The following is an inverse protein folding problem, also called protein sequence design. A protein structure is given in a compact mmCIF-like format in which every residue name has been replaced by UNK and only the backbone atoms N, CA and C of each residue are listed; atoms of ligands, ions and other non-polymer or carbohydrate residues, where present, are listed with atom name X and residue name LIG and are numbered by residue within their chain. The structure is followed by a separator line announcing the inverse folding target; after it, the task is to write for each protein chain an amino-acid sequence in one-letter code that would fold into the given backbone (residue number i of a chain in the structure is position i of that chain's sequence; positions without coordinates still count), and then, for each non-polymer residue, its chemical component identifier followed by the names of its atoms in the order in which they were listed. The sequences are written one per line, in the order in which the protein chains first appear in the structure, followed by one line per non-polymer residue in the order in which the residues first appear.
data_IF_180504605840
#
_entry.id   IF_180504605840
#
_cell.length_a   1.000
_cell.length_b   1.000
_cell.length_c   1.000
_cell.angle_alpha   90.00
_cell.angle_beta   90.00
_cell.angle_gamma   90.00
#
_symmetry.space_group_name_H-M   'P 1'
#
loop_
_entity.id
_entity.type
_entity.pdbx_description
1 polymer ?
#
# COMPACT_ATOMS: atom_id res chain seq x y z
N UNK A 1 22.88 7.18 9.58
CA UNK A 1 22.14 7.87 9.17
C UNK A 1 22.01 9.26 9.00
N UNK A 2 22.63 9.99 8.75
CA UNK A 2 22.44 11.55 8.69
C UNK A 2 22.69 11.84 7.04
N UNK A 3 22.90 11.39 6.67
CA UNK A 3 23.41 11.46 4.95
C UNK A 3 21.55 10.65 4.55
N UNK A 4 21.27 10.00 4.77
CA UNK A 4 19.78 9.08 4.67
C UNK A 4 18.98 10.07 5.23
N UNK A 5 18.59 10.71 6.04
CA UNK A 5 17.75 11.71 6.49
C UNK A 5 18.10 13.13 5.57
N UNK A 6 19.14 13.41 5.10
CA UNK A 6 18.97 14.36 3.79
C UNK A 6 18.20 14.04 3.05
N UNK A 7 18.45 12.47 2.23
CA UNK A 7 17.72 12.23 0.86
C UNK A 7 16.34 11.70 1.32
N UNK A 8 16.17 11.72 2.47
CA UNK A 8 14.40 11.01 2.71
C UNK A 8 13.97 12.66 3.18
N UNK A 9 14.44 14.11 3.47
CA UNK A 9 13.94 15.51 3.32
C UNK A 9 13.76 15.99 1.78
N UNK A 10 14.98 15.73 0.97
CA UNK A 10 14.52 15.86 0.22
C UNK A 10 13.81 15.15 -1.01
N UNK A 11 13.27 13.89 -0.95
CA UNK A 11 11.82 12.86 -1.34
C UNK A 11 11.37 13.00 -0.98
N UNK A 12 10.94 13.70 0.32
CA UNK A 12 9.71 14.17 1.26
C UNK A 12 8.82 15.20 0.22
N UNK A 13 10.24 16.54 -0.54
CA UNK A 13 9.91 17.74 -0.70
C UNK A 13 9.52 17.33 -2.15
N UNK A 14 9.77 16.34 -2.78
CA UNK A 14 9.31 15.84 -4.02
C UNK A 14 8.32 15.35 -4.11
N UNK A 15 7.80 14.10 -3.16
CA UNK A 15 6.52 13.69 -2.81
C UNK A 15 5.29 14.90 -2.75
N UNK A 16 5.51 16.23 -2.09
CA UNK A 16 4.87 16.63 -1.70
C UNK A 16 4.47 17.60 -3.38
N UNK A 17 4.79 17.53 -4.22
CA UNK A 17 4.78 18.18 -5.32
C UNK A 17 3.72 17.47 -6.03
N UNK A 18 3.99 16.34 -5.81
CA UNK A 18 2.25 15.19 -6.42
C UNK A 18 1.31 15.38 -5.23
N UNK A 19 -0.15 16.29 -6.30
CA UNK A 19 -1.57 16.57 -5.65
C UNK A 19 -1.82 15.23 -5.10
N UNK A 20 -1.80 13.87 -5.71
CA UNK A 20 -2.46 12.92 -5.56
C UNK A 20 -2.45 12.20 -4.30
N UNK A 21 -0.38 11.80 -4.03
CA UNK A 21 -0.02 11.64 -2.45
C UNK A 21 -0.39 12.93 -1.43
N UNK A 22 -0.13 13.61 -1.63
CA UNK A 22 -0.85 14.83 -0.72
C UNK A 22 -2.18 14.37 -0.57
N UNK A 23 -3.42 14.32 -1.25
CA UNK A 23 -4.72 13.83 -1.05
C UNK A 23 -4.58 12.78 -0.54
N UNK A 24 -4.38 11.68 -0.92
CA UNK A 24 -4.00 10.21 -0.03
C UNK A 24 -3.64 10.72 1.38
N UNK A 25 -2.47 11.29 1.89
CA UNK A 25 -2.33 11.68 3.30
C UNK A 25 -3.28 12.65 4.03
N UNK A 26 -4.05 13.63 2.99
CA UNK A 26 -4.51 14.39 4.00
C UNK A 26 -6.25 13.21 4.26
N UNK A 27 -6.53 12.33 3.68
CA UNK A 27 -7.51 11.62 3.65
C UNK A 27 -7.42 10.69 4.83
N UNK A 28 -6.17 10.16 4.70
CA UNK A 28 -6.24 9.11 6.09
C UNK A 28 -5.65 10.28 7.55
N UNK A 29 -5.28 11.29 7.56
CA UNK A 29 -5.46 12.24 9.17
C UNK A 29 -6.51 13.04 8.87
N UNK A 30 -7.39 13.30 8.43
CA UNK A 30 -8.41 13.62 8.81
C UNK A 30 -9.75 13.02 9.01
N UNK A 31 -9.32 11.76 7.87
CA UNK A 31 -10.96 10.76 8.17
C UNK A 31 -10.21 9.68 9.28
N UNK A 32 -9.23 9.79 9.92
CA UNK A 32 -9.03 8.65 10.82
C UNK A 32 -8.70 8.99 12.79
N UNK A 33 -8.91 8.78 13.23
CA UNK A 33 -8.18 9.01 14.33
C UNK A 33 -7.39 7.96 14.66
N UNK A 34 -6.09 7.65 15.42
CA UNK A 34 -5.56 6.23 16.10
C UNK A 34 -4.50 6.11 15.08
N UNK A 35 -3.99 5.06 14.89
CA UNK A 35 -2.89 4.66 14.36
C UNK A 35 -2.99 4.94 12.46
N UNK A 36 -4.05 4.80 11.86
CA UNK A 36 -4.26 4.68 9.96
C UNK A 36 -4.47 6.69 10.22
N UNK A 37 -4.07 7.59 11.26
CA UNK A 37 -4.36 8.78 11.17
C UNK A 37 -2.76 9.23 11.30
N UNK A 38 -1.31 8.19 11.18
CA UNK A 38 0.15 9.03 11.39
C UNK A 38 0.20 8.72 9.90
N UNK A 39 0.64 9.85 9.47
CA UNK A 39 1.33 10.54 8.33
C UNK A 39 2.53 9.44 7.75
N UNK A 40 2.27 9.04 6.31
CA UNK A 40 3.52 7.47 6.06
C UNK A 40 4.64 9.05 5.73
N UNK A 41 4.43 9.79 5.70
CA UNK A 41 5.66 11.28 4.85
C UNK A 41 5.73 11.89 6.37
N UNK A 42 6.93 11.48 6.88
CA UNK A 42 7.64 11.90 8.13
C UNK A 42 7.47 13.65 8.15
N UNK A 43 6.69 14.24 9.15
CA UNK A 43 6.92 16.40 9.30
C UNK A 43 8.53 16.16 9.44
N UNK A 44 8.98 17.32 8.99
CA UNK A 44 10.15 17.84 9.33
C UNK A 44 10.62 17.85 10.50
N UNK A 45 9.59 18.46 11.73
CA UNK A 45 9.87 17.89 12.94
C UNK A 45 10.29 16.39 13.42
N UNK A 46 9.42 15.40 12.96
CA UNK A 46 9.63 14.25 12.76
C UNK A 46 11.23 13.81 12.76
N UNK A 47 11.56 14.34 11.16
CA UNK A 47 12.18 13.85 10.67
C UNK A 47 13.94 14.79 11.20
N UNK A 48 13.95 15.86 12.31
CA UNK A 48 14.73 16.53 12.97
C UNK A 48 15.45 15.55 14.38
N UNK A 49 13.58 14.91 14.51
CA UNK A 49 13.96 14.06 16.17
C UNK A 49 14.50 12.52 15.38
N UNK A 50 14.57 12.12 14.44
CA UNK A 50 15.04 10.81 14.26
C UNK A 50 16.43 10.62 14.45
N UNK A 51 16.83 9.46 14.89
CA UNK A 51 18.08 9.42 15.56
C UNK A 51 18.90 8.26 15.42
N UNK A 52 19.96 7.31 15.49
CA UNK A 52 20.42 6.40 15.06
C UNK A 52 19.92 5.16 16.59
N UNK A 53 19.55 6.04 17.71
CA UNK A 53 19.34 5.53 18.78
C UNK A 53 17.68 4.80 18.78
N UNK A 54 16.49 5.80 18.10
CA UNK A 54 15.14 5.55 18.17
C UNK A 54 15.04 4.81 16.45
N UNK A 55 15.76 4.29 15.79
CA UNK A 55 15.95 3.15 14.83
C UNK A 55 16.02 2.20 15.65
N UNK A 56 17.31 2.59 16.43
CA UNK A 56 17.80 0.49 16.79
C UNK A 56 16.67 0.39 17.78
N UNK A 57 16.48 0.95 18.79
CA UNK A 57 15.40 0.58 19.30
C UNK A 57 13.25 0.55 18.73
N UNK A 58 13.39 1.01 17.74
CA UNK A 58 12.50 0.45 16.73
C UNK A 58 12.24 -0.74 16.11
N UNK A 59 13.41 -1.18 15.24
CA UNK A 59 13.92 -2.35 14.88
C UNK A 59 13.74 -3.86 15.73
N UNK A 60 14.62 -3.29 17.38
CA UNK A 60 14.39 -4.14 18.16
C UNK A 60 12.94 -4.89 19.22
N UNK A 61 12.01 -3.54 18.75
CA UNK A 61 10.57 -4.06 18.98
C UNK A 61 9.94 -4.07 18.41
N UNK A 62 10.12 -3.85 17.04
CA UNK A 62 9.27 -4.71 15.80
C UNK A 62 9.57 -5.97 14.90
N UNK A 63 10.57 -5.75 14.65
CA UNK A 63 11.15 -6.79 13.70
C UNK A 63 11.23 -8.08 14.70
N UNK A 64 10.73 -8.84 15.10
CA UNK A 64 10.55 -10.10 15.90
C UNK A 64 10.23 -11.17 14.90
N UNK A 65 10.61 -12.38 15.03
CA UNK A 65 10.41 -13.40 14.47
C UNK A 65 8.27 -13.74 14.61
N UNK A 66 7.63 -13.58 14.94
CA UNK A 66 6.30 -14.08 14.77
C UNK A 66 5.46 -12.54 13.48
N UNK A 67 6.40 -11.65 13.49
CA UNK A 67 5.98 -10.51 12.36
C UNK A 67 6.88 -10.60 10.92
N UNK A 68 7.50 -11.75 10.94
CA UNK A 68 8.09 -11.57 9.90
C UNK A 68 7.80 -12.70 9.18
N UNK A 69 7.88 -12.64 7.54
CA UNK A 69 7.91 -13.52 6.58
C UNK A 69 8.74 -13.68 5.34
N UNK A 70 9.44 -14.78 5.05
CA UNK A 70 9.70 -15.19 4.19
C UNK A 70 9.46 -15.70 2.60
N UNK A 71 8.76 -14.87 2.22
CA UNK A 71 8.58 -15.50 0.50
C UNK A 71 9.11 -15.51 -0.98
N UNK A 72 9.62 -16.57 -1.21
CA UNK A 72 9.67 -16.91 -2.03
C UNK A 72 9.19 -17.69 -3.63
N UNK A 73 9.59 -17.36 -4.89
CA UNK A 73 8.23 -17.87 -5.64
C UNK A 73 9.37 -18.61 -6.84
N UNK A 74 9.09 -20.30 -7.00
CA UNK A 74 9.67 -20.97 -7.44
C UNK A 74 11.32 -21.41 -7.20
N UNK A 75 11.07 -21.33 -6.09
CA UNK A 75 12.39 -21.97 -4.99
C UNK A 75 11.69 -23.35 -4.27
N UNK A 76 12.66 -24.57 -4.54
CA UNK A 76 12.06 -25.66 -3.61
C UNK A 76 11.97 -25.41 -1.79
N UNK A 77 10.91 -25.75 -1.20
CA UNK A 77 10.78 -25.69 0.19
C UNK A 77 12.07 -25.67 0.96
N UNK A 78 13.17 -27.33 0.87
CA UNK A 78 13.79 -27.53 1.64
C UNK A 78 14.89 -26.77 0.99
N UNK A 79 15.28 -26.53 -0.12
CA UNK A 79 16.57 -25.22 -0.39
C UNK A 79 16.37 -24.01 0.42
N UNK A 80 14.91 -23.60 0.59
CA UNK A 80 14.48 -22.50 1.47
C UNK A 80 15.23 -22.20 2.56
N UNK A 81 14.26 -23.38 3.07
CA UNK A 81 14.53 -23.39 4.49
C UNK A 81 16.29 -23.84 5.17
N UNK A 82 16.83 -24.65 4.17
CA UNK A 82 18.43 -25.22 4.23
C UNK A 82 19.03 -23.42 4.76
N UNK A 83 18.89 -22.79 3.76
CA UNK A 83 19.18 -21.28 3.63
C UNK A 83 19.06 -20.07 4.86
N UNK A 84 17.75 -20.10 4.95
CA UNK A 84 16.86 -19.22 5.74
C UNK A 84 17.10 -19.46 7.02
N UNK A 85 17.40 -20.77 7.94
CA UNK A 85 16.72 -21.70 9.02
C UNK A 85 18.22 -20.71 9.67
N UNK A 86 19.49 -20.98 9.26
CA UNK A 86 20.73 -20.44 10.03
C UNK A 86 20.56 -18.75 10.00
N UNK A 87 20.32 -18.37 9.23
CA UNK A 87 19.87 -16.86 9.17
C UNK A 87 19.06 -16.06 9.89
N UNK A 88 18.21 -16.52 10.32
CA UNK A 88 16.67 -16.22 10.99
C UNK A 88 15.98 -17.09 12.35
N UNK A 89 17.20 -18.44 12.49
CA UNK A 89 17.04 -19.18 13.87
C UNK A 89 17.25 -18.35 15.23
N UNK A 90 17.98 -17.53 15.00
CA UNK A 90 18.24 -15.94 16.04
C UNK A 90 17.53 -15.32 16.87
N UNK A 91 16.29 -14.98 15.51
CA UNK A 91 15.45 -13.41 15.49
C UNK A 91 14.69 -14.15 17.15
N UNK A 92 14.40 -12.93 18.01
CA UNK A 92 13.41 -12.88 18.95
C UNK A 92 12.53 -13.29 19.05
N UNK A 93 11.92 -14.60 19.39
CA UNK A 93 10.59 -14.80 19.55
C UNK A 93 9.68 -13.95 20.50
N UNK A 94 9.24 -13.00 20.40
CA UNK A 94 8.22 -11.92 21.47
C UNK A 94 6.70 -12.44 20.90
N UNK A 95 5.85 -12.58 22.27
CA UNK A 95 4.55 -12.70 21.73
C UNK A 95 4.98 -11.35 20.89
N UNK A 96 3.12 -11.55 20.51
CA UNK A 96 2.40 -10.35 18.91
C UNK A 96 2.37 -8.95 19.79
N UNK A 97 2.44 -8.21 20.17
CA UNK A 97 1.78 -7.12 20.59
C UNK A 97 0.20 -6.53 19.99
N UNK A 98 -0.35 -6.39 20.69
CA UNK A 98 -2.22 -5.90 20.31
C UNK A 98 -1.43 -4.96 19.20
N UNK A 99 -2.79 -4.97 17.98
CA UNK A 99 -2.91 -3.93 16.72
C UNK A 99 -3.26 -2.86 17.27
N UNK A 100 -2.45 -1.63 17.09
CA UNK A 100 -2.88 -0.65 17.30
C UNK A 100 -4.58 -0.03 16.63
N UNK A 101 -5.80 0.32 17.26
CA UNK A 101 -6.41 0.94 16.78
C UNK A 101 -6.80 1.58 16.54
N UNK A 102 -7.63 2.22 15.19
CA UNK A 102 -8.09 3.03 14.74
C UNK A 102 -9.53 3.36 14.34
N UNK A 103 -9.87 5.07 14.47
CA UNK A 103 -11.66 4.98 14.33
C UNK A 103 -11.83 6.09 13.13
N UNK A 104 -12.53 5.59 12.00
CA UNK A 104 -12.77 6.66 11.21
C UNK A 104 -13.89 7.58 12.02
N UNK A 105 -13.77 8.78 12.03
CA UNK A 105 -14.81 10.13 12.14
C UNK A 105 -14.85 11.01 10.91
N UNK A 106 -14.36 10.78 9.85
CA UNK A 106 -14.80 11.58 9.15
C UNK A 106 -13.84 12.98 9.32
N UNK A 107 -14.31 13.36 8.52
CA UNK A 107 -13.61 15.44 8.63
C UNK A 107 -13.41 15.64 7.00
N UNK A 108 -12.60 17.05 7.22
CA UNK A 108 -12.61 18.03 6.68
C UNK A 108 -11.14 18.25 6.17
N UNK A 109 -10.09 18.41 5.31
CA UNK A 109 -8.69 18.92 5.14
C UNK A 109 -9.22 20.09 3.59
N UNK A 110 -8.23 21.21 4.02
CA UNK A 110 -8.13 22.13 2.83
C UNK A 110 -6.74 22.98 2.59
N UNK A 111 -6.37 22.88 2.37
CA UNK A 111 -5.05 23.21 1.86
C UNK A 111 -4.94 24.36 0.60
N UNK A 112 -4.08 25.83 0.69
CA UNK A 112 -4.27 26.27 -0.66
C UNK A 112 -3.00 26.34 -1.12
N UNK A 113 -3.00 25.87 -2.57
CA UNK A 113 -1.69 25.63 -3.43
C UNK A 113 -1.98 26.85 -4.36
N UNK A 114 -0.71 27.15 -4.59
CA UNK A 114 -0.36 28.29 -6.11
C UNK A 114 -0.67 27.33 -7.86
N UNK A 115 -0.93 26.27 -7.34
CA UNK A 115 -1.34 25.22 -8.48
C UNK A 115 -2.53 25.99 -9.30
N UNK A 116 -2.66 26.19 -10.91
CA UNK A 116 -3.65 26.88 -11.38
C UNK A 116 -4.18 25.73 -11.59
N UNK A 117 -4.64 25.12 -11.03
CA UNK A 117 -5.89 23.45 -10.69
C UNK A 117 -6.06 23.30 -9.36
N UNK A 118 -7.64 22.85 -8.95
CA UNK A 118 -7.58 22.68 -7.62
C UNK A 118 -8.09 20.90 -7.69
N UNK A 119 -7.80 20.27 -6.94
CA UNK A 119 -7.08 18.89 -6.64
C UNK A 119 -8.37 18.42 -5.16
N UNK A 120 -9.20 17.72 -5.41
CA UNK A 120 -10.21 17.13 -4.30
C UNK A 120 -10.13 15.70 -4.30
N UNK A 121 -10.46 15.22 -3.19
CA UNK A 121 -11.13 13.57 -3.18
C UNK A 121 -12.07 13.55 -2.07
N UNK A 122 -12.60 12.53 -2.65
CA UNK A 122 -14.10 11.95 -1.60
C UNK A 122 -13.84 11.01 -1.05
N UNK A 123 -14.04 10.16 0.24
CA UNK A 123 -13.38 9.17 0.71
C UNK A 123 -14.30 8.56 1.70
N UNK A 124 -14.97 7.40 2.18
CA UNK A 124 -15.34 6.94 2.62
C UNK A 124 -15.07 5.74 3.83
N UNK A 125 -15.51 5.36 5.04
CA UNK A 125 -15.23 4.09 5.53
C UNK A 125 -16.40 3.43 5.14
N UNK A 126 -15.58 1.77 4.64
CA UNK A 126 -16.34 0.90 4.18
C UNK A 126 -16.35 -0.04 5.57
N UNK A 127 -17.38 -0.70 6.35
CA UNK A 127 -17.06 -1.42 7.21
C UNK A 127 -16.83 -3.02 6.89
N UNK A 128 -15.20 -3.12 6.82
CA UNK A 128 -15.23 -4.63 6.34
C UNK A 128 -13.58 -4.54 6.55
N UNK A 129 -13.30 -5.75 7.50
CA UNK A 129 -11.82 -5.98 7.45
C UNK A 129 -11.02 -7.39 6.36
N UNK A 130 -9.63 -7.00 6.29
CA UNK A 130 -9.54 -8.01 5.41
C UNK A 130 -9.71 -9.27 5.75
N UNK A 131 -10.35 -9.42 6.70
CA UNK A 131 -10.83 -11.01 7.46
C UNK A 131 -12.20 -10.95 6.70
N UNK A 132 -12.70 -10.30 6.51
CA UNK A 132 -14.00 -10.34 5.37
C UNK A 132 -14.37 -9.97 4.37
N UNK A 133 -13.36 -11.60 3.25
CA UNK A 133 -13.38 -11.45 1.90
C UNK A 133 -14.25 -10.91 0.70
N UNK A 134 -15.43 -11.62 1.47
CA UNK A 134 -17.02 -10.79 0.53
C UNK A 134 -16.57 -9.59 0.42
N UNK A 135 -16.70 -8.68 1.82
CA UNK A 135 -16.89 -7.20 1.32
C UNK A 135 -15.62 -6.43 1.06
N UNK A 136 -14.32 -7.43 0.60
CA UNK A 136 -12.98 -6.90 0.00
C UNK A 136 -13.16 -7.21 -1.33
N UNK A 137 -13.87 -8.54 -1.80
CA UNK A 137 -14.53 -8.72 -3.29
C UNK A 137 -15.34 -7.61 -3.62
N UNK A 138 -16.28 -7.08 -3.11
CA UNK A 138 -17.26 -6.22 -3.23
C UNK A 138 -16.56 -4.83 -3.46
N UNK A 139 -15.70 -4.40 -2.78
CA UNK A 139 -14.53 -2.94 -3.11
C UNK A 139 -13.86 -3.25 -4.51
N UNK A 140 -13.27 -4.81 -4.85
CA UNK A 140 -12.59 -4.41 -5.58
C UNK A 140 -13.05 -4.66 -6.95
N UNK A 141 -14.39 -4.89 -7.25
CA UNK A 141 -15.40 -5.24 -8.07
C UNK A 141 -15.92 -3.31 -8.79
N UNK A 142 -15.89 -2.88 -7.71
CA UNK A 142 -16.97 -1.63 -7.13
C UNK A 142 -15.94 -0.38 -7.63
N UNK A 143 -14.24 -1.49 -7.41
CA UNK A 143 -12.86 -0.32 -7.72
C UNK A 143 -12.89 -0.19 -9.38
N UNK A 144 -13.01 -1.82 -9.96
CA UNK A 144 -12.51 -1.71 -11.79
C UNK A 144 -13.40 -1.43 -12.09
N UNK A 145 -14.90 -1.22 -11.66
CA UNK A 145 -16.18 -1.20 -12.88
C UNK A 145 -15.90 0.46 -12.65
N UNK A 146 -15.21 1.47 -12.66
CA UNK A 146 -14.85 2.96 -12.60
C UNK A 146 -13.79 2.90 -13.49
N UNK A 147 -12.72 2.18 -13.70
CA UNK A 147 -11.88 1.93 -14.85
C UNK A 147 -12.79 1.96 -16.02
N UNK A 148 -13.21 0.79 -16.12
CA UNK A 148 -13.88 0.29 -17.30
C UNK A 148 -14.96 1.31 -17.72
N UNK A 149 -15.87 2.00 -17.22
CA UNK A 149 -16.65 3.20 -17.75
C UNK A 149 -15.87 4.08 -18.64
N UNK A 150 -14.59 4.48 -18.06
CA UNK A 150 -13.93 5.05 -18.60
C UNK A 150 -13.22 5.21 -19.72
N UNK A 151 -12.90 3.78 -19.99
CA UNK A 151 -12.51 3.35 -21.24
C UNK A 151 -13.41 3.26 -21.91
N UNK A 152 -14.53 2.69 -22.39
CA UNK A 152 -15.56 2.94 -22.87
C UNK A 152 -16.30 4.15 -23.42
N UNK A 153 -16.35 5.33 -22.40
CA UNK A 153 -16.79 6.56 -22.89
C UNK A 153 -15.29 7.53 -23.72
N UNK A 154 -14.81 6.45 -23.53
CA UNK A 154 -13.43 7.55 -24.84
C UNK A 154 -13.46 6.37 -26.24
N UNK A 155 -14.06 5.38 -26.06
CA UNK A 155 -14.15 3.88 -27.38
C UNK A 155 -15.15 4.64 -28.14
N UNK A 156 -15.89 5.36 -27.90
CA UNK A 156 -16.89 5.52 -29.23
C UNK A 156 -16.64 6.20 -30.06
N UNK A 157 -15.37 6.78 -30.93
CA UNK A 157 -15.02 7.98 -31.97
C UNK A 157 -13.87 7.29 -32.54
N UNK A 158 -13.19 6.24 -32.43
CA UNK A 158 -12.71 5.26 -33.84
C UNK A 158 -12.56 3.66 -33.81
N UNK A 159 -12.81 3.51 -34.80
CA UNK A 159 -12.82 1.87 -35.14
C UNK A 159 -11.31 1.40 -35.28
N UNK A 160 -10.75 2.21 -35.43
CA UNK A 160 -8.74 1.92 -35.75
C UNK A 160 -8.46 1.33 -34.56
N UNK A 161 -9.09 1.68 -33.19
CA UNK A 161 -8.09 0.90 -31.79
C UNK A 161 -8.72 -0.19 -31.43
N UNK A 162 -9.20 -0.67 -32.00
CA UNK A 162 -9.66 -1.81 -31.58
C UNK A 162 -9.19 -3.03 -31.92
N UNK A 163 -8.52 -3.28 -32.62
CA UNK A 163 -7.45 -4.08 -33.20
C UNK A 163 -5.93 -4.05 -32.72
N UNK A 164 -5.98 -3.21 -31.50
CA UNK A 164 -4.55 -2.76 -31.01
C UNK A 164 -4.85 -3.38 -29.92
N UNK A 165 -6.09 -3.43 -29.11
CA UNK A 165 -6.42 -3.65 -28.06
C UNK A 165 -6.20 -5.41 -27.83
N UNK A 166 -7.38 -5.65 -28.86
CA UNK A 166 -7.75 -7.39 -28.87
C UNK A 166 -5.73 -8.03 -28.96
N UNK A 167 -4.89 -7.49 -29.92
CA UNK A 167 -3.61 -7.41 -29.20
C UNK A 167 -2.52 -7.53 -27.55
N UNK A 168 -3.23 -6.77 -27.25
CA UNK A 168 -2.90 -6.86 -25.03
C UNK A 168 -3.90 -7.69 -24.57
N UNK A 169 -4.58 -7.57 -24.92
CA UNK A 169 -5.85 -8.50 -24.00
C UNK A 169 -5.42 -10.08 -23.96
N UNK A 170 -4.93 -10.29 -25.67
CA UNK A 170 -3.76 -11.97 -25.53
C UNK A 170 -2.82 -12.00 -24.88
N UNK A 171 -1.99 -10.61 -24.59
CA UNK A 171 -0.47 -10.52 -23.98
C UNK A 171 -1.35 -10.63 -22.36
N UNK A 172 -2.63 -10.49 -22.07
CA UNK A 172 -3.04 -10.08 -20.57
C UNK A 172 -3.08 -11.76 -20.14
N UNK A 173 -3.77 -12.87 -21.09
CA UNK A 173 -3.69 -14.51 -20.65
C UNK A 173 -2.89 -14.54 -19.53
N UNK A 174 -1.38 -14.23 -20.04
CA UNK A 174 -0.32 -13.99 -18.39
C UNK A 174 -0.75 -13.90 -17.04
N UNK A 175 -1.67 -12.98 -16.98
CA UNK A 175 -2.23 -12.51 -15.64
C UNK A 175 -3.50 -13.30 -15.06
N UNK A 176 -4.06 -13.66 -16.02
CA UNK A 176 -5.26 -14.37 -15.86
C UNK A 176 -4.62 -16.11 -15.21
N UNK A 177 -3.85 -16.74 -15.71
CA UNK A 177 -3.07 -17.91 -15.28
C UNK A 177 -2.35 -17.89 -13.70
N UNK A 178 -2.04 -16.45 -13.35
CA UNK A 178 -1.41 -16.49 -12.01
C UNK A 178 -2.59 -16.35 -10.76
N UNK A 179 -3.69 -15.42 -11.27
CA UNK A 179 -4.25 -14.92 -10.57
C UNK A 179 -5.46 -16.30 -9.71
N UNK A 180 -5.86 -17.70 -10.97
CA UNK A 180 -6.34 -18.70 -10.99
C UNK A 180 -5.25 -19.79 -10.34
N UNK A 181 -3.71 -19.54 -10.09
CA UNK A 181 -2.95 -20.44 -9.51
C UNK A 181 -2.99 -20.20 -7.93
N UNK A 182 -2.98 -18.78 -7.40
CA UNK A 182 -2.90 -18.49 -6.17
C UNK A 182 -4.31 -18.56 -5.54
N UNK A 183 -5.11 -18.64 -6.29
CA UNK A 183 -6.72 -18.90 -5.43
C UNK A 183 -6.55 -20.21 -5.85
N UNK A 184 -6.23 -21.44 -6.23
CA UNK A 184 -6.20 -22.83 -6.36
C UNK A 184 -5.65 -23.12 -4.83
N UNK A 185 -4.51 -22.85 -4.52
CA UNK A 185 -3.35 -23.00 -3.53
C UNK A 185 -4.23 -22.65 -2.18
N UNK A 186 -4.88 -22.09 -1.66
CA UNK A 186 -5.84 -21.64 -0.63
C UNK A 186 -7.12 -22.62 -0.42
N UNK A 187 -7.14 -23.76 -1.13
CA UNK A 187 -8.43 -24.31 -0.59
C UNK A 187 -8.24 -26.04 -1.25
N UNK A 188 -7.20 -26.72 -0.64
CA UNK A 188 -6.87 -27.88 -0.23
C UNK A 188 -5.80 -28.10 0.81
#
# INVERSE_FOLDING_TARGET
VNEQLLKVKAEIGEASKNPQDLLLEAIHSAGFSGALANPLLASESALNRLNGTILEEFVTENYTAPRIVLATSGVEHEELLFAAEPLLSDLPSVPRLEEPKSVYTGGDYRCQSESGRTHFALAVELPGDWHKLKDVMVLTILGFDNVLHFLAFLHLKSPFLLLRWLKIYQSMDCMSSWFLKVCLHFTI
#
